data_IF_642489840304
#
_entry.id   IF_642489840304
#
_cell.length_a   1.000
_cell.length_b   1.000
_cell.length_c   1.000
_cell.angle_alpha   90.00
_cell.angle_beta   90.00
_cell.angle_gamma   90.00
#
_symmetry.space_group_name_H-M   'P 1'
#
loop_
_entity.id
_entity.type
_entity.pdbx_description
1 polymer ?
#
# COMPACT_ATOMS: atom_id res chain seq x y z
N UNK A 1 12.34 44.71 -30.02
CA UNK A 1 11.31 44.74 -28.87
C UNK A 1 10.53 43.19 -29.26
N UNK A 2 10.81 41.66 -29.04
CA UNK A 2 10.29 40.93 -28.89
C UNK A 2 10.29 39.91 -28.00
N UNK A 3 9.29 39.96 -27.70
CA UNK A 3 9.32 38.78 -26.41
C UNK A 3 8.63 37.83 -26.88
N UNK A 4 9.43 36.80 -27.09
CA UNK A 4 8.38 35.22 -27.16
C UNK A 4 8.33 34.35 -25.73
N UNK A 5 7.36 34.33 -25.33
CA UNK A 5 6.96 33.39 -24.21
C UNK A 5 6.98 31.95 -24.45
N UNK A 6 8.29 31.47 -24.56
CA UNK A 6 8.13 29.92 -24.52
C UNK A 6 7.43 29.33 -23.92
N UNK A 7 6.57 28.95 -24.65
CA UNK A 7 5.26 27.57 -23.32
C UNK A 7 6.47 26.43 -23.80
N UNK A 8 6.67 25.93 -21.35
CA UNK A 8 7.29 24.77 -21.44
C UNK A 8 6.05 24.03 -21.33
N UNK A 9 6.68 22.77 -22.56
CA UNK A 9 5.61 21.93 -22.67
C UNK A 9 6.43 20.86 -21.25
N UNK A 10 5.58 20.61 -20.64
CA UNK A 10 5.59 19.58 -19.40
C UNK A 10 4.95 18.27 -19.51
N UNK A 11 5.01 17.78 -20.77
CA UNK A 11 3.94 16.97 -21.52
C UNK A 11 5.16 15.40 -21.20
N UNK A 12 4.64 14.62 -20.76
CA UNK A 12 5.00 12.98 -21.13
C UNK A 12 6.04 12.65 -20.50
N UNK A 13 5.77 12.37 -18.48
CA UNK A 13 6.79 11.58 -17.75
C UNK A 13 6.46 10.34 -18.62
N UNK A 14 7.63 9.36 -19.42
CA UNK A 14 7.77 8.09 -19.69
C UNK A 14 7.33 7.38 -18.73
N UNK A 15 6.38 6.59 -18.96
CA UNK A 15 5.75 5.35 -18.26
C UNK A 15 6.94 4.34 -19.05
N UNK A 16 8.22 4.37 -17.92
CA UNK A 16 9.29 3.10 -18.35
C UNK A 16 8.80 1.77 -18.27
N UNK A 17 8.20 1.30 -18.80
CA UNK A 17 7.62 0.17 -18.88
C UNK A 17 8.94 -0.99 -18.71
N UNK A 18 9.07 -0.76 -17.55
CA UNK A 18 10.57 -1.70 -17.16
C UNK A 18 10.16 -3.28 -17.94
N UNK A 19 11.07 -3.07 -18.89
CA UNK A 19 10.21 -4.96 -19.53
C UNK A 19 10.17 -5.79 -19.06
N UNK A 20 9.66 -6.59 -18.99
CA UNK A 20 8.70 -7.75 -18.62
C UNK A 20 10.15 -9.18 -17.78
N UNK A 21 11.19 -9.15 -18.66
CA UNK A 21 12.17 -9.58 -18.44
C UNK A 21 12.52 -9.48 -17.37
N UNK A 22 12.89 -8.11 -17.10
CA UNK A 22 13.88 -7.55 -16.07
C UNK A 22 12.87 -8.05 -14.17
N UNK A 23 11.74 -8.07 -14.57
CA UNK A 23 10.27 -8.24 -13.36
C UNK A 23 10.71 -9.77 -13.20
N UNK A 24 10.94 -10.28 -14.30
CA UNK A 24 10.80 -11.83 -13.93
C UNK A 24 12.43 -12.41 -13.46
N UNK A 25 13.00 -12.03 -13.57
CA UNK A 25 14.54 -11.87 -13.47
C UNK A 25 14.92 -11.86 -11.83
N UNK A 26 13.89 -10.16 -11.43
CA UNK A 26 14.06 -10.02 -9.92
C UNK A 26 13.16 -10.96 -9.26
N UNK A 27 12.25 -11.46 -9.40
CA UNK A 27 11.45 -12.46 -8.68
C UNK A 27 12.23 -13.82 -8.70
N UNK A 28 12.89 -14.38 -9.31
CA UNK A 28 13.41 -15.37 -9.12
C UNK A 28 15.02 -14.82 -8.56
N UNK A 29 15.41 -13.76 -8.50
CA UNK A 29 16.52 -13.61 -7.74
C UNK A 29 16.07 -13.26 -6.21
N UNK A 30 14.54 -12.76 -5.85
CA UNK A 30 13.97 -12.70 -4.36
C UNK A 30 13.33 -14.39 -4.14
N UNK A 31 13.33 -15.21 -5.26
CA UNK A 31 12.65 -16.80 -4.71
C UNK A 31 14.24 -17.13 -3.93
N UNK A 32 15.25 -17.17 -4.95
CA UNK A 32 16.50 -17.56 -4.64
C UNK A 32 17.06 -17.51 -3.46
N UNK A 33 17.07 -16.06 -3.30
CA UNK A 33 17.50 -15.30 -1.67
C UNK A 33 16.85 -15.98 -0.54
N UNK A 34 15.27 -16.15 -0.53
CA UNK A 34 14.57 -16.37 0.44
C UNK A 34 15.09 -18.01 0.70
N UNK A 35 15.74 -19.26 -0.43
CA UNK A 35 15.51 -20.38 -0.44
C UNK A 35 17.34 -20.44 0.54
N UNK A 36 18.02 -19.55 0.40
CA UNK A 36 19.44 -19.46 1.13
C UNK A 36 19.25 -18.66 2.21
N UNK A 37 18.35 -17.62 2.99
CA UNK A 37 18.31 -16.80 4.28
C UNK A 37 19.43 -15.72 3.57
N UNK A 38 19.45 -15.65 2.57
CA UNK A 38 20.00 -13.78 2.46
C UNK A 38 19.06 -13.07 1.95
N UNK A 39 18.66 -12.24 3.20
CA UNK A 39 17.84 -11.52 3.35
C UNK A 39 18.22 -10.28 2.79
N UNK A 40 19.42 -9.98 2.77
CA UNK A 40 20.05 -8.47 1.96
C UNK A 40 19.64 -8.63 0.51
N UNK A 41 19.78 -9.72 -0.52
CA UNK A 41 19.68 -10.37 -1.47
C UNK A 41 17.84 -10.29 -2.20
N UNK A 42 17.20 -10.55 -0.81
CA UNK A 42 15.60 -10.80 -0.81
C UNK A 42 15.02 -9.28 -0.87
N UNK A 43 15.85 -8.52 -0.29
CA UNK A 43 15.55 -7.08 0.07
C UNK A 43 15.07 -6.11 -0.73
N UNK A 44 16.84 -6.47 -1.57
CA UNK A 44 17.41 -5.60 -2.41
C UNK A 44 16.46 -5.69 -3.83
N UNK A 45 16.28 -7.24 -4.44
CA UNK A 45 14.93 -7.71 -5.02
C UNK A 45 13.89 -6.98 -5.23
N UNK A 46 13.41 -6.96 -3.99
CA UNK A 46 12.04 -6.60 -3.68
C UNK A 46 11.94 -4.78 -3.91
N UNK A 47 12.96 -4.40 -3.54
CA UNK A 47 12.98 -2.47 -3.49
C UNK A 47 13.03 -2.62 -4.87
N UNK A 48 13.40 -3.41 -5.86
CA UNK A 48 13.91 -3.44 -7.44
C UNK A 48 12.52 -3.44 -8.04
N UNK A 49 12.01 -4.15 -7.68
CA UNK A 49 10.50 -5.01 -8.37
C UNK A 49 9.35 -3.87 -7.97
N UNK A 50 9.60 -2.90 -6.46
CA UNK A 50 8.61 -2.42 -6.06
C UNK A 50 8.73 -0.80 -6.81
N UNK A 51 9.70 -0.38 -7.27
CA UNK A 51 10.26 0.23 -7.93
C UNK A 51 10.12 1.50 -6.91
N UNK A 52 10.41 1.37 -5.19
CA UNK A 52 10.39 2.62 -4.62
C UNK A 52 12.16 2.72 -4.12
N UNK A 53 12.25 3.46 -4.00
CA UNK A 53 13.82 4.40 -3.20
C UNK A 53 14.02 3.42 -1.74
N UNK A 54 15.57 3.13 -2.24
CA UNK A 54 15.95 2.67 -0.99
C UNK A 54 15.69 2.92 0.42
N UNK A 55 15.48 3.71 0.92
CA UNK A 55 15.15 4.63 2.17
C UNK A 55 13.60 4.44 2.73
N UNK A 56 12.85 4.55 1.24
CA UNK A 56 11.39 4.02 1.26
C UNK A 56 11.02 3.22 1.49
N UNK A 57 11.40 2.37 0.92
CA UNK A 57 11.67 0.45 1.38
C UNK A 57 12.11 0.05 2.99
N UNK A 58 13.36 0.73 3.19
CA UNK A 58 14.03 0.86 4.65
C UNK A 58 13.20 1.34 5.43
N UNK A 59 12.01 2.12 5.71
CA UNK A 59 11.07 2.60 6.38
C UNK A 59 10.11 1.37 6.69
N UNK A 60 9.60 0.82 5.60
CA UNK A 60 8.68 -0.23 5.14
C UNK A 60 8.78 -1.22 6.06
N UNK A 61 10.01 -2.17 5.73
CA UNK A 61 10.30 -3.12 6.91
C UNK A 61 11.25 -2.63 8.22
N UNK A 62 11.57 -1.61 8.29
CA UNK A 62 11.79 -1.52 9.85
C UNK A 62 10.72 -1.50 10.63
N UNK A 63 9.75 -0.81 10.27
CA UNK A 63 8.50 -0.54 10.79
C UNK A 63 7.92 -2.13 11.04
N UNK A 64 7.01 -2.24 12.36
CA UNK A 64 6.39 -3.16 13.07
C UNK A 64 5.35 -3.85 12.15
N UNK A 65 4.79 -2.44 11.31
CA UNK A 65 3.71 -2.67 10.51
C UNK A 65 3.27 -3.38 9.74
N UNK A 66 2.77 -4.63 9.54
CA UNK A 66 3.00 -5.41 7.93
C UNK A 66 2.45 -5.13 6.65
N UNK A 67 1.63 -4.01 7.39
CA UNK A 67 0.53 -3.27 6.21
C UNK A 67 1.32 -3.19 4.98
N UNK A 68 2.58 -2.30 5.12
CA UNK A 68 3.33 -1.75 4.24
C UNK A 68 4.14 -3.20 3.40
N UNK A 69 4.39 -3.88 4.16
CA UNK A 69 4.87 -5.00 3.32
C UNK A 69 4.07 -5.58 2.44
N UNK A 70 3.01 -6.04 3.15
CA UNK A 70 1.53 -6.46 2.75
C UNK A 70 1.41 -5.51 1.33
N UNK A 71 1.49 -4.06 0.90
CA UNK A 71 0.75 -3.47 0.08
C UNK A 71 1.85 -3.80 -1.15
N UNK A 72 3.01 -3.67 -0.73
CA UNK A 72 4.18 -3.98 -1.59
C UNK A 72 4.12 -5.30 -2.55
N UNK A 73 3.80 -6.09 -1.49
CA UNK A 73 3.65 -8.31 -1.80
C UNK A 73 2.23 -8.29 -3.30
N UNK A 74 1.11 -7.40 -2.40
CA UNK A 74 0.12 -7.48 -3.11
C UNK A 74 0.20 -6.85 -4.54
N UNK A 75 0.42 -5.45 -4.46
CA UNK A 75 0.79 -4.99 -5.73
C UNK A 75 1.75 -5.52 -6.59
N UNK A 76 2.38 -6.27 -6.26
CA UNK A 76 3.34 -6.94 -7.12
C UNK A 76 3.12 -8.66 -7.45
N UNK A 77 1.57 -8.50 -7.04
CA UNK A 77 0.52 -10.32 -6.70
C UNK A 77 1.12 -10.88 -6.63
N UNK A 78 2.47 -10.99 -5.49
CA UNK A 78 3.18 -11.68 -4.43
C UNK A 78 2.45 -12.65 -3.51
N UNK A 79 2.45 -14.36 -3.77
CA UNK A 79 1.24 -14.80 -3.54
C UNK A 79 1.58 -14.78 -1.42
N UNK A 80 0.54 -15.48 -1.11
CA UNK A 80 0.23 -15.54 0.63
C UNK A 80 1.65 -15.99 0.91
N UNK A 81 2.12 -17.14 0.55
CA UNK A 81 3.32 -17.89 1.11
C UNK A 81 4.30 -16.78 1.12
N UNK A 82 4.49 -16.10 -0.55
CA UNK A 82 6.53 -15.74 -0.34
C UNK A 82 5.84 -14.38 0.56
N UNK A 83 4.81 -13.68 0.90
CA UNK A 83 4.79 -12.64 1.77
C UNK A 83 4.99 -13.25 3.62
N UNK A 84 4.20 -14.29 4.09
CA UNK A 84 5.01 -15.06 5.08
C UNK A 84 6.12 -15.15 5.01
N UNK A 85 6.72 -16.05 4.32
CA UNK A 85 8.11 -16.06 4.59
C UNK A 85 8.70 -14.45 4.34
N UNK A 86 8.89 -13.86 3.86
CA UNK A 86 9.29 -12.36 3.68
C UNK A 86 9.03 -11.80 5.42
N UNK A 87 7.63 -11.82 5.64
CA UNK A 87 7.28 -11.45 7.06
C UNK A 87 8.00 -11.97 7.99
N UNK A 88 7.55 -12.99 8.20
CA UNK A 88 8.35 -14.65 9.21
C UNK A 88 9.48 -13.92 9.46
N UNK A 89 10.71 -13.49 7.92
CA UNK A 89 12.37 -13.52 8.17
C UNK A 89 12.51 -12.11 8.73
N UNK A 90 11.74 -10.95 8.64
CA UNK A 90 11.77 -9.93 8.80
C UNK A 90 11.69 -9.19 9.96
N UNK A 91 10.67 -9.67 10.76
CA UNK A 91 10.08 -9.67 12.51
C UNK A 91 10.56 -11.24 13.27
N UNK A 92 10.55 -12.24 12.76
CA UNK A 92 10.96 -13.48 13.70
C UNK A 92 12.71 -13.59 13.71
N UNK A 93 12.75 -14.11 15.26
CA UNK A 93 14.18 -15.26 14.94
C UNK A 93 13.96 -16.55 14.54
N UNK A 94 15.25 -17.06 13.83
CA UNK A 94 15.01 -18.37 14.22
C UNK A 94 15.10 -18.89 15.23
N UNK A 95 14.25 -20.41 15.25
CA UNK A 95 13.52 -20.80 14.87
C UNK A 95 11.87 -20.18 14.14
N UNK A 96 11.90 -20.15 13.30
CA UNK A 96 10.84 -19.32 12.34
C UNK A 96 9.54 -19.74 12.73
N UNK A 97 9.55 -21.24 12.91
CA UNK A 97 8.13 -22.10 13.50
C UNK A 97 7.84 -21.28 14.84
N UNK A 98 8.20 -20.73 15.72
CA UNK A 98 7.27 -20.34 16.62
C UNK A 98 7.07 -19.01 16.25
N UNK A 99 7.76 -18.03 15.80
CA UNK A 99 7.14 -16.97 15.18
C UNK A 99 5.40 -17.20 14.39
N UNK A 100 5.74 -17.99 13.24
CA UNK A 100 4.42 -18.48 12.53
C UNK A 100 3.48 -18.36 13.39
N UNK A 101 3.15 -19.17 14.63
CA UNK A 101 1.98 -19.10 15.67
C UNK A 101 1.33 -18.19 16.47
N UNK A 102 2.59 -17.56 16.19
CA UNK A 102 2.36 -15.97 17.47
C UNK A 102 0.47 -14.85 16.85
N UNK A 103 0.41 -14.38 17.44
CA UNK A 103 -0.86 -13.73 16.84
C UNK A 103 -0.50 -12.32 16.35
N UNK A 104 0.70 -12.18 16.48
CA UNK A 104 1.53 -10.80 15.44
C UNK A 104 1.40 -11.56 13.83
N UNK A 105 1.59 -12.46 13.46
CA UNK A 105 2.02 -13.47 12.18
C UNK A 105 0.79 -13.18 11.54
N UNK A 106 -0.58 -13.53 12.67
CA UNK A 106 -1.79 -13.77 12.55
C UNK A 106 -2.33 -12.73 12.05
N UNK A 107 -2.30 -11.46 12.63
CA UNK A 107 -2.53 -10.06 12.16
C UNK A 107 -2.52 -9.92 11.03
N UNK A 108 -1.29 -9.99 10.98
CA UNK A 108 -0.44 -9.80 9.29
C UNK A 108 -0.90 -10.66 8.33
N UNK A 109 -1.20 -12.04 8.32
CA UNK A 109 -2.31 -12.53 7.38
C UNK A 109 -3.32 -12.05 6.73
N UNK A 110 -4.34 -11.80 7.70
CA UNK A 110 -5.58 -11.46 7.84
C UNK A 110 -5.77 -10.02 7.38
N UNK A 111 -4.67 -9.18 7.13
CA UNK A 111 -4.19 -7.76 6.68
C UNK A 111 -3.93 -8.04 4.93
N UNK A 112 -3.14 -9.04 4.92
CA UNK A 112 -2.59 -9.44 3.93
C UNK A 112 -3.66 -9.96 3.10
N UNK A 113 -4.88 -10.70 3.33
CA UNK A 113 -5.95 -11.80 2.66
C UNK A 113 -6.60 -10.45 2.47
N UNK A 114 -7.04 -9.26 3.31
CA UNK A 114 -8.48 -8.32 3.38
C UNK A 114 -7.71 -7.15 2.16
N UNK A 115 -6.58 -7.02 1.51
CA UNK A 115 -5.81 -6.61 0.79
C UNK A 115 -6.10 -7.13 -0.65
N UNK A 116 -6.94 -6.15 -1.42
CA UNK A 116 -6.88 -6.21 -3.02
C UNK A 116 -5.72 -6.24 -3.67
N UNK A 117 -5.26 -6.20 -4.89
CA UNK A 117 -3.98 -6.22 -5.48
C UNK A 117 -4.33 -4.97 -6.58
N UNK A 118 -6.14 -4.75 -6.69
CA UNK A 118 -6.41 -3.17 -7.59
C UNK A 118 -5.79 -1.87 -6.35
N UNK A 119 -6.19 -2.32 -5.11
CA UNK A 119 -5.93 -1.41 -4.31
C UNK A 119 -4.38 -0.74 -3.55
N UNK A 120 -3.74 -2.25 -3.62
CA UNK A 120 -2.53 -2.03 -3.28
C UNK A 120 -1.66 -1.66 -4.52
N UNK A 121 -2.01 -1.79 -5.75
CA UNK A 121 -1.03 -1.24 -6.58
C UNK A 121 -1.49 0.21 -6.36
N UNK A 122 -2.51 1.17 -6.38
CA UNK A 122 -3.02 2.44 -6.18
C UNK A 122 -1.99 3.27 -5.53
N UNK A 123 -1.64 1.81 -3.79
CA UNK A 123 -1.38 2.93 -3.01
C UNK A 123 0.47 2.96 -2.79
N UNK A 124 0.84 1.92 -3.45
CA UNK A 124 2.08 1.39 -4.38
C UNK A 124 2.24 2.56 -5.38
N UNK A 125 1.61 2.91 -6.70
CA UNK A 125 1.42 4.11 -7.29
C UNK A 125 1.87 5.59 -6.46
N UNK A 126 1.16 5.27 -5.35
CA UNK A 126 1.14 6.96 -4.76
C UNK A 126 2.66 7.03 -4.01
N UNK A 127 2.96 5.89 -3.25
CA UNK A 127 4.56 6.04 -2.59
C UNK A 127 5.67 6.54 -3.82
N UNK A 128 5.23 6.06 -4.67
CA UNK A 128 6.39 5.89 -6.23
C UNK A 128 6.37 7.20 -7.17
N UNK A 129 5.30 8.30 -6.12
CA UNK A 129 5.28 9.57 -6.72
C UNK A 129 5.56 10.55 -5.86
N UNK A 130 5.74 9.78 -4.75
CA UNK A 130 5.89 10.99 -3.75
C UNK A 130 6.21 9.69 -2.39
N UNK A 131 7.94 9.12 -2.52
CA UNK A 131 8.34 8.62 -1.48
C UNK A 131 8.45 8.77 -0.12
N UNK A 132 8.43 10.56 0.35
CA UNK A 132 8.34 10.52 1.41
C UNK A 132 7.20 10.42 2.29
N UNK A 133 6.10 9.98 2.12
CA UNK A 133 4.62 10.01 2.32
C UNK A 133 4.16 8.34 2.49
N UNK A 134 5.53 7.74 2.62
CA UNK A 134 5.52 5.90 2.70
C UNK A 134 5.56 5.91 4.18
N UNK A 135 4.51 5.60 4.35
CA UNK A 135 3.59 5.48 5.71
C UNK A 135 3.12 6.65 6.53
N UNK A 136 2.62 8.31 5.33
CA UNK A 136 1.58 8.92 6.02
C UNK A 136 0.71 8.44 5.84
N UNK A 137 -0.06 7.94 7.20
CA UNK A 137 -1.83 7.79 6.45
C UNK A 137 -2.15 8.59 5.74
N UNK A 138 -2.69 8.21 4.75
CA UNK A 138 -3.74 9.18 3.17
C UNK A 138 -4.57 10.30 3.45
N UNK A 139 -4.23 11.44 3.74
CA UNK A 139 -4.67 12.08 4.20
C UNK A 139 -6.36 11.96 3.70
N UNK A 140 -7.07 12.04 4.43
CA UNK A 140 -8.86 11.82 4.14
C UNK A 140 -8.90 13.07 3.14
N UNK A 141 -8.81 13.80 3.32
CA UNK A 141 -8.52 15.28 2.07
C UNK A 141 -8.55 14.45 0.47
N UNK A 142 -7.87 13.69 0.23
CA UNK A 142 -7.82 13.04 -1.25
C UNK A 142 -8.72 11.99 -1.71
N UNK A 143 -9.69 11.52 -1.20
CA UNK A 143 -10.19 9.91 -1.65
C UNK A 143 -11.73 9.89 -1.13
N UNK A 144 -12.14 11.02 -0.81
CA UNK A 144 -13.60 10.46 -0.46
C UNK A 144 -14.76 11.39 -1.36
N UNK A 145 -14.85 11.32 -2.85
CA UNK A 145 -16.12 11.91 -3.24
C UNK A 145 -17.53 11.08 -2.53
N UNK A 146 -17.56 12.01 -1.51
CA UNK A 146 -18.99 12.28 -0.67
C UNK A 146 -19.87 11.89 -1.12
N UNK A 147 -20.07 10.13 -1.40
CA UNK A 147 -21.88 10.05 -1.60
C UNK A 147 -22.01 10.23 -0.40
N UNK A 148 -22.80 11.38 -0.34
CA UNK A 148 -23.79 12.27 0.62
C UNK A 148 -24.86 11.13 0.69
N UNK A 149 -24.95 10.57 2.09
CA UNK A 149 -26.21 9.84 2.27
C UNK A 149 -27.28 10.99 2.42
N UNK A 150 -28.37 10.85 1.62
CA UNK A 150 -29.12 11.67 1.82
C UNK A 150 -29.84 11.65 3.06
N UNK A 151 -29.61 12.82 3.69
CA UNK A 151 -30.40 12.95 5.25
C UNK A 151 -32.10 12.84 4.71
N UNK A 152 -32.76 12.27 5.40
CA UNK A 152 -34.07 12.39 5.33
C UNK A 152 -34.37 13.50 6.00
N UNK A 153 -34.91 14.44 5.35
CA UNK A 153 -35.35 15.81 5.94
C UNK A 153 -36.64 15.03 6.88
N UNK A 154 -36.62 15.61 8.45
CA UNK A 154 -37.76 14.86 9.22
C UNK A 154 -38.42 16.14 9.08
N UNK A 155 -39.93 15.82 8.64
CA UNK A 155 -40.78 16.90 8.14
C UNK A 155 -40.92 17.85 9.85
N UNK A 156 -41.38 19.17 10.01
CA UNK A 156 -41.80 19.17 11.13
C UNK A 156 -42.79 19.11 11.11
N UNK A 157 -43.63 18.43 12.12
CA UNK A 157 -44.63 18.05 13.04
C UNK A 157 -45.63 19.52 13.44
N UNK A 158 -46.69 19.79 12.59
CA UNK A 158 -47.01 21.37 12.52
C UNK A 158 -47.81 21.01 13.97
N UNK A 159 -48.11 22.59 14.96
CA UNK A 159 -48.19 23.15 15.61
C UNK A 159 -50.23 23.31 15.11
N UNK A 160 -50.75 22.15 15.63
CA UNK A 160 -52.01 22.70 15.45
C UNK A 160 -53.07 22.75 16.90
N UNK A 161 -53.52 24.29 17.50
CA UNK A 161 -53.94 24.64 18.59
C UNK A 161 -55.27 24.08 18.30
N UNK A 162 -56.22 23.79 19.57
CA UNK A 162 -57.49 24.07 19.75
C UNK A 162 -57.47 23.29 21.24
N UNK A 163 -57.81 24.07 22.74
CA UNK A 163 -58.89 24.78 23.20
C UNK A 163 -59.98 24.18 23.46
N UNK A 164 -60.92 24.41 24.85
CA UNK A 164 -60.98 24.58 25.84
C UNK A 164 -62.31 23.44 26.63
N UNK A 165 -62.49 23.79 28.03
CA UNK A 165 -63.44 23.42 28.57
C UNK A 165 -64.26 22.38 28.84
N UNK A 166 -64.44 21.44 30.21
CA UNK A 166 -64.98 21.63 30.96
C UNK A 166 -65.22 21.72 32.40
#
# INVERSE_FOLDING_TARGET
MFQGTERYDAGTARRMDLPHATQAASLNTLIGALRVDDMAGALSALTTLAGLPAYAMERLWRTASPEGLAVVCRALDLRRPLFAALYTRLHGAPPYNDFARTQQFRKALIQFNRLHASQASRILDGWKRAPMTVWQDPDPAEGGERIQKPHRRAAPAGQRRVRPES
#
